data_IF_825736748670
#
_entry.id   IF_825736748670
#
_cell.length_a   1.000
_cell.length_b   1.000
_cell.length_c   1.000
_cell.angle_alpha   90.00
_cell.angle_beta   90.00
_cell.angle_gamma   90.00
#
_symmetry.space_group_name_H-M   'P 1'
#
loop_
_entity.id
_entity.type
_entity.pdbx_description
1 polymer ?
#
# COMPACT_ATOMS: atom_id res chain seq x y z
N UNK A 1 7.84 16.80 -1.71
CA UNK A 1 7.79 15.41 -1.16
C UNK A 1 8.24 14.22 -2.36
N UNK A 2 8.87 13.71 -2.35
CA UNK A 2 9.40 12.46 -3.54
C UNK A 2 8.08 11.78 -3.74
N UNK A 3 7.60 11.61 -5.36
CA UNK A 3 6.80 10.82 -5.78
C UNK A 3 7.33 9.49 -5.17
N UNK A 4 8.07 8.85 -4.15
CA UNK A 4 7.93 7.58 -3.84
C UNK A 4 6.39 7.19 -2.87
N UNK A 5 6.47 8.03 -2.20
CA UNK A 5 5.26 7.92 -0.85
C UNK A 5 3.96 7.49 -2.08
N UNK A 6 3.77 7.67 -3.15
CA UNK A 6 2.49 7.84 -4.10
C UNK A 6 1.89 5.96 -4.59
N UNK A 7 3.27 5.37 -4.59
CA UNK A 7 3.17 4.18 -5.38
C UNK A 7 2.94 2.70 -4.05
N UNK A 8 1.69 2.22 -3.99
CA UNK A 8 1.51 1.59 -3.26
C UNK A 8 1.43 -0.27 -3.79
N UNK A 9 1.94 -0.09 -5.22
CA UNK A 9 1.90 -1.24 -6.06
C UNK A 9 3.40 -1.86 -6.04
N UNK A 10 3.34 -3.33 -5.96
CA UNK A 10 4.60 -3.74 -6.05
C UNK A 10 4.10 -5.51 -7.05
N UNK A 11 5.32 -5.53 -7.81
CA UNK A 11 5.47 -6.68 -9.18
C UNK A 11 6.05 -7.82 -8.42
N UNK A 12 5.53 -8.93 -8.27
CA UNK A 12 6.57 -10.30 -8.05
C UNK A 12 6.20 -11.28 -9.02
N UNK A 13 7.28 -12.53 -9.57
CA UNK A 13 7.15 -12.91 -10.47
C UNK A 13 8.35 -14.47 -9.75
N UNK A 14 7.80 -15.60 -9.70
CA UNK A 14 8.87 -16.80 -9.64
C UNK A 14 8.22 -18.23 -10.31
N UNK A 15 8.93 -18.90 -10.55
CA UNK A 15 8.55 -20.33 -11.29
C UNK A 15 8.21 -21.18 -9.80
N UNK A 16 8.22 -20.94 -8.60
CA UNK A 16 7.59 -21.81 -7.89
C UNK A 16 6.69 -20.78 -6.86
N UNK A 17 5.70 -21.12 -5.98
CA UNK A 17 5.33 -20.72 -4.84
C UNK A 17 6.26 -20.38 -3.68
N UNK A 18 7.50 -20.85 -3.29
CA UNK A 18 8.26 -21.17 -2.26
C UNK A 18 9.42 -19.62 -2.79
N UNK A 19 9.82 -20.13 -3.38
CA UNK A 19 10.35 -18.58 -4.31
C UNK A 19 9.49 -17.44 -4.01
N UNK A 20 8.30 -17.64 -4.95
CA UNK A 20 7.34 -16.10 -4.34
C UNK A 20 7.36 -15.76 -3.43
N UNK A 21 6.96 -16.50 -2.18
CA UNK A 21 7.14 -16.45 -0.88
C UNK A 21 8.43 -15.69 -0.24
N UNK A 22 9.49 -16.39 -0.69
CA UNK A 22 10.34 -15.79 -0.11
C UNK A 22 11.21 -14.61 -0.62
N UNK A 23 10.73 -14.05 -2.07
CA UNK A 23 10.90 -12.83 -2.61
C UNK A 23 10.20 -11.58 -1.76
N UNK A 24 8.84 -12.11 -1.72
CA UNK A 24 7.71 -11.12 -0.93
C UNK A 24 8.27 -10.75 0.66
N UNK A 25 8.85 -12.03 1.88
CA UNK A 25 9.40 -11.96 2.85
C UNK A 25 10.59 -11.00 2.93
N UNK A 26 11.50 -11.01 1.88
CA UNK A 26 12.94 -10.63 1.88
C UNK A 26 12.23 -8.69 1.42
N UNK A 27 11.25 -8.39 0.58
CA UNK A 27 11.01 -6.93 -0.15
C UNK A 27 10.55 -6.98 1.55
N UNK A 28 9.47 -7.25 2.62
CA UNK A 28 8.46 -6.79 3.60
C UNK A 28 10.14 -6.47 4.11
N UNK A 29 10.46 -7.09 4.74
CA UNK A 29 11.90 -7.03 5.80
C UNK A 29 12.90 -5.58 5.50
N UNK A 30 13.53 -6.05 3.67
CA UNK A 30 13.90 -4.94 3.25
C UNK A 30 13.56 -2.82 3.32
N UNK A 31 12.02 -3.23 3.28
CA UNK A 31 11.46 -2.09 3.13
C UNK A 31 10.51 -1.43 4.39
N UNK A 32 10.39 -2.32 5.27
CA UNK A 32 10.02 -2.40 6.47
C UNK A 32 8.61 -1.72 6.55
N UNK A 33 7.71 -2.54 5.59
CA UNK A 33 6.27 -2.42 5.10
C UNK A 33 5.45 -4.06 5.03
N UNK A 34 4.50 -3.70 5.29
CA UNK A 34 3.51 -4.55 4.96
C UNK A 34 2.80 -4.96 3.92
N UNK A 35 2.30 -5.48 3.46
CA UNK A 35 1.42 -5.52 2.12
C UNK A 35 -0.47 -5.77 2.74
N UNK A 36 -1.10 -5.28 2.18
CA UNK A 36 -2.67 -5.02 2.68
C UNK A 36 -3.08 -5.90 1.81
N UNK A 37 -2.43 -6.54 0.63
CA UNK A 37 -3.47 -7.16 -0.19
C UNK A 37 -2.57 -8.01 -0.98
N UNK A 38 -2.78 -9.06 -1.69
CA UNK A 38 -2.10 -9.97 -2.64
C UNK A 38 -2.87 -10.99 -3.39
N UNK A 39 -2.32 -10.76 -4.93
CA UNK A 39 -3.23 -11.58 -5.83
C UNK A 39 -1.78 -11.85 -6.71
N UNK A 40 -2.37 -13.70 -6.40
CA UNK A 40 -1.57 -14.25 -7.11
C UNK A 40 -2.20 -15.33 -7.93
N UNK A 41 -1.19 -15.05 -9.53
CA UNK A 41 -2.08 -15.69 -10.34
C UNK A 41 -1.12 -16.55 -10.94
N UNK A 42 -1.16 -17.92 -12.08
CA UNK A 42 -0.10 -18.83 -12.72
C UNK A 42 -0.20 -18.08 -13.99
N UNK A 43 0.82 -17.91 -14.98
CA UNK A 43 0.85 -17.42 -15.90
C UNK A 43 2.34 -17.61 -16.67
N UNK A 44 2.26 -18.24 -18.13
CA UNK A 44 3.32 -18.78 -18.51
C UNK A 44 3.66 -19.82 -17.94
N UNK A 45 3.91 -20.66 -16.83
CA UNK A 45 4.70 -21.48 -15.86
C UNK A 45 4.97 -21.01 -14.82
N UNK A 46 4.64 -19.83 -14.60
CA UNK A 46 5.26 -18.79 -13.59
C UNK A 46 4.24 -18.63 -12.24
N UNK A 47 4.58 -18.30 -11.51
CA UNK A 47 3.17 -17.92 -10.19
C UNK A 47 4.30 -15.87 -10.25
N UNK A 48 2.87 -15.43 -11.20
CA UNK A 48 2.72 -13.60 -10.80
C UNK A 48 2.15 -13.48 -9.79
N UNK A 49 2.53 -12.19 -9.01
CA UNK A 49 2.14 -11.84 -7.91
C UNK A 49 2.25 -10.47 -8.01
N UNK A 50 0.51 -9.47 -7.66
CA UNK A 50 0.64 -8.13 -7.79
C UNK A 50 0.13 -7.66 -6.29
N UNK A 51 0.63 -7.21 -5.55
CA UNK A 51 1.05 -6.71 -4.05
C UNK A 51 0.60 -5.21 -3.79
N UNK A 52 -0.30 -4.79 -2.95
CA UNK A 52 -0.30 -3.67 -2.68
C UNK A 52 0.12 -3.40 -1.37
N UNK A 53 0.69 -2.41 -1.50
CA UNK A 53 1.11 -1.85 0.13
C UNK A 53 0.56 -1.24 0.91
N UNK A 54 0.59 -1.06 2.47
CA UNK A 54 -0.06 -0.08 2.92
C UNK A 54 0.67 1.32 2.25
N UNK A 55 -0.28 2.27 2.08
CA UNK A 55 0.08 3.76 1.62
C UNK A 55 0.97 4.30 3.01
N UNK A 56 1.90 4.74 2.54
CA UNK A 56 2.68 5.56 3.66
C UNK A 56 2.08 6.84 4.49
N UNK A 57 1.37 6.88 3.28
CA UNK A 57 -0.10 8.65 3.88
C UNK A 57 -1.28 8.40 2.97
N UNK A 58 -2.06 8.52 4.20
CA UNK A 58 -3.99 8.10 3.95
C UNK A 58 -4.23 9.57 4.08
N UNK A 59 -4.82 10.23 3.42
CA UNK A 59 -5.55 11.28 3.42
C UNK A 59 -7.18 11.18 3.80
N UNK A 60 -7.40 12.19 5.21
CA UNK A 60 -8.34 11.35 5.81
C UNK A 60 -9.46 13.06 4.87
N UNK A 61 -10.62 12.92 3.61
CA UNK A 61 -11.70 13.83 3.75
C UNK A 61 -12.39 13.32 4.10
N UNK A 62 -13.53 14.53 3.45
CA UNK A 62 -15.21 14.58 2.93
C UNK A 62 -15.51 13.93 2.41
N UNK A 63 -16.90 12.91 2.26
CA UNK A 63 -17.27 11.92 1.50
C UNK A 63 -17.63 12.29 -0.19
N UNK A 64 -16.99 13.90 -0.24
CA UNK A 64 -17.10 14.53 -1.89
C UNK A 64 -15.30 14.67 -1.83
N UNK A 65 -14.88 14.13 -1.13
CA UNK A 65 -13.21 14.54 -0.81
C UNK A 65 -13.02 15.96 -1.12
N UNK A 66 -13.56 16.52 -0.98
CA UNK A 66 -12.70 18.22 -1.04
C UNK A 66 -12.60 18.85 0.22
N UNK A 67 -12.67 18.56 1.34
CA UNK A 67 -12.29 19.04 2.81
C UNK A 67 -11.16 17.72 3.64
N UNK A 68 -10.31 18.54 4.07
CA UNK A 68 -9.10 17.50 4.41
C UNK A 68 -9.45 18.00 6.13
N UNK A 69 -9.55 16.41 6.98
CA UNK A 69 -9.16 16.52 8.13
C UNK A 69 -7.67 17.34 8.95
N UNK A 70 -8.21 18.15 9.78
CA UNK A 70 -7.45 19.27 10.48
C UNK A 70 -7.97 18.62 12.25
N UNK A 71 -6.78 19.18 13.00
CA UNK A 71 -6.88 18.83 14.32
C UNK A 71 -7.01 20.22 14.96
N UNK A 72 -8.13 20.25 15.67
CA UNK A 72 -8.24 21.67 16.14
C UNK A 72 -7.69 22.07 17.68
N UNK A 73 -7.75 23.33 17.72
CA UNK A 73 -7.42 23.27 19.12
C UNK A 73 -7.70 22.70 20.28
N UNK A 74 -8.36 21.31 20.23
CA UNK A 74 -8.90 20.75 21.45
C UNK A 74 -8.41 19.44 21.15
N UNK A 75 -7.57 19.37 20.39
CA UNK A 75 -6.84 18.04 19.57
C UNK A 75 -7.97 17.24 19.05
N UNK A 76 -9.36 17.39 18.40
CA UNK A 76 -9.80 16.75 18.03
C UNK A 76 -9.59 16.71 16.54
N UNK A 77 -9.39 15.82 15.59
CA UNK A 77 -9.50 15.19 14.51
C UNK A 77 -11.11 15.81 13.75
N UNK A 78 -11.33 16.43 12.58
CA UNK A 78 -12.33 16.43 11.98
C UNK A 78 -12.01 17.62 10.78
N UNK A 79 -13.23 17.00 9.54
CA UNK A 79 -13.06 17.76 8.82
C UNK A 79 -13.58 18.80 8.52
N UNK A 80 -12.95 20.03 7.71
CA UNK A 80 -13.48 21.28 7.92
C UNK A 80 -14.52 21.52 7.12
N UNK A 81 -16.06 21.43 7.81
CA UNK A 81 -17.02 22.09 6.78
C UNK A 81 -16.97 23.47 7.19
N UNK A 82 -17.28 24.38 6.17
CA UNK A 82 -17.23 25.77 5.92
C UNK A 82 -18.73 26.09 6.42
#
# INVERSE_FOLDING_TARGET
MSDVNKQNLAYFEARTMRELYTALDEWQRANGQRFLSLSIESDGGNYCCIALTNPAEVVITSADGHHHAAVNRFGLLAVTTD
#
